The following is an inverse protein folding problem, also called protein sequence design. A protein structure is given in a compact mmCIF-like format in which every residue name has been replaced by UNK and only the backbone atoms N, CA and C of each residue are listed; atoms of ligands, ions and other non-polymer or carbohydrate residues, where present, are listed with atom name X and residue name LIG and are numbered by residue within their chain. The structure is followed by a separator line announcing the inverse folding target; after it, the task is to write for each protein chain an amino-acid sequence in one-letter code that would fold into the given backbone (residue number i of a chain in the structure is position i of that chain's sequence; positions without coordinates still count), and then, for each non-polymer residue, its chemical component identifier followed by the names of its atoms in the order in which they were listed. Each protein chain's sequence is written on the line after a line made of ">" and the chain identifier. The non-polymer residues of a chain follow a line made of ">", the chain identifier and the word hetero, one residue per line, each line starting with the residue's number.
data_IF_271315045991
#
_entry.id   IF_271315045991
#
_cell.length_a   1.000
_cell.length_b   1.000
_cell.length_c   1.000
_cell.angle_alpha   90.00
_cell.angle_beta   90.00
_cell.angle_gamma   90.00
#
_symmetry.space_group_name_H-M   'P 1'
#
loop_
_entity.id
_entity.type
_entity.pdbx_description
1 polymer ?
#
# COMPACT_ATOMS: atom_id res chain seq x y z
N UNK A 1 -38.51 24.62 5.74
CA UNK A 1 -38.69 25.34 6.60
C UNK A 1 -40.53 24.53 7.71
N UNK A 2 -40.10 23.98 8.45
CA UNK A 2 -40.95 23.39 9.17
C UNK A 2 -42.00 24.31 9.49
N UNK A 3 -43.19 24.43 9.10
CA UNK A 3 -44.52 25.46 9.77
C UNK A 3 -44.74 24.18 11.00
N UNK A 4 -44.19 23.97 12.45
CA UNK A 4 -44.93 23.31 13.36
C UNK A 4 -46.09 24.26 13.74
N UNK A 5 -46.97 24.29 13.97
CA UNK A 5 -48.08 24.47 14.86
C UNK A 5 -47.54 24.28 16.25
N UNK A 6 -47.68 25.46 17.20
CA UNK A 6 -46.68 25.49 18.76
C UNK A 6 -48.03 24.37 19.50
N UNK A 7 -47.23 23.46 19.72
CA UNK A 7 -47.54 22.32 20.67
C UNK A 7 -48.43 23.34 21.51
N UNK A 8 -49.84 22.02 21.78
CA UNK A 8 -50.75 22.50 23.08
C UNK A 8 -49.83 22.63 24.50
N UNK A 9 -50.30 23.29 25.26
CA UNK A 9 -49.33 23.26 26.62
C UNK A 9 -49.88 22.43 27.51
N UNK A 10 -48.93 21.38 28.09
CA UNK A 10 -49.61 20.67 29.15
C UNK A 10 -50.42 21.49 30.41
N UNK A 11 -51.62 21.25 30.31
CA UNK A 11 -52.25 21.66 31.19
C UNK A 11 -52.00 21.25 32.86
N UNK A 12 -51.52 21.97 34.47
CA UNK A 12 -51.43 20.99 35.40
C UNK A 12 -52.78 21.81 36.35
N UNK A 13 -53.63 20.67 36.86
CA UNK A 13 -54.48 20.58 38.12
C UNK A 13 -53.83 20.29 39.46
N UNK A 14 -54.31 21.14 40.23
CA UNK A 14 -54.17 20.75 41.61
C UNK A 14 -55.30 20.10 42.21
N UNK A 15 -55.16 19.93 43.16
CA UNK A 15 -56.41 18.71 44.35
C UNK A 15 -57.69 20.10 44.91
N UNK A 16 -56.57 21.19 45.25
CA UNK A 16 -57.39 22.26 45.31
C UNK A 16 -58.24 23.17 44.49
N UNK A 17 -57.40 23.16 43.05
CA UNK A 17 -58.46 23.13 41.53
C UNK A 17 -59.87 22.39 41.28
N UNK A 18 -60.02 21.30 41.39
CA UNK A 18 -61.00 20.47 41.44
C UNK A 18 -61.79 20.31 42.60
N UNK A 19 -61.96 21.27 43.68
CA UNK A 19 -62.77 22.19 44.46
C UNK A 19 -63.25 23.42 44.56
N UNK A 20 -62.77 24.28 44.13
CA UNK A 20 -62.89 25.48 43.61
C UNK A 20 -63.46 25.64 42.22
N UNK A 21 -63.20 25.10 41.47
CA UNK A 21 -63.25 25.48 40.16
C UNK A 21 -64.51 25.21 39.52
N UNK A 22 -65.12 25.94 38.80
CA UNK A 22 -66.54 25.28 38.53
C UNK A 22 -66.52 24.28 37.24
N UNK A 23 -67.21 23.73 36.76
CA UNK A 23 -67.43 22.00 36.39
C UNK A 23 -67.21 22.43 34.68
N UNK A 24 -67.73 24.09 34.22
CA UNK A 24 -67.07 23.83 32.71
C UNK A 24 -65.68 24.79 32.42
N UNK A 25 -65.24 24.86 33.56
CA UNK A 25 -63.76 25.24 33.51
C UNK A 25 -63.02 23.88 33.75
N UNK A 26 -63.49 23.03 34.48
CA UNK A 26 -62.80 21.46 34.12
C UNK A 26 -62.93 21.16 33.10
N UNK A 27 -64.13 21.01 32.54
CA UNK A 27 -64.05 20.57 30.85
C UNK A 27 -63.37 20.81 30.02
N UNK A 28 -62.97 22.57 30.07
CA UNK A 28 -62.25 23.07 29.45
C UNK A 28 -60.52 23.19 29.78
N UNK A 29 -60.48 22.75 30.64
CA UNK A 29 -58.65 22.32 31.31
C UNK A 29 -58.59 20.80 30.42
N UNK A 30 -59.86 20.30 30.70
CA UNK A 30 -59.41 18.44 30.41
C UNK A 30 -59.37 18.42 29.03
N UNK A 31 -60.25 19.41 28.19
CA UNK A 31 -60.78 18.97 26.55
C UNK A 31 -58.67 19.98 26.50
N UNK A 32 -57.60 20.40 26.77
CA UNK A 32 -56.58 21.03 26.63
C UNK A 32 -55.95 19.79 26.99
N UNK A 33 -55.60 19.40 28.04
CA UNK A 33 -55.10 18.06 28.66
C UNK A 33 -54.90 16.95 27.43
N UNK A 34 -56.21 16.34 27.15
CA UNK A 34 -56.67 15.86 25.61
C UNK A 34 -55.91 15.74 24.66
N UNK A 35 -56.14 17.36 24.31
CA UNK A 35 -55.49 18.11 23.07
C UNK A 35 -54.06 17.65 22.90
N UNK A 36 -53.20 18.34 24.24
CA UNK A 36 -51.83 18.06 24.51
C UNK A 36 -51.42 16.76 24.13
N UNK A 37 -52.01 15.79 25.02
CA UNK A 37 -51.69 14.11 25.08
C UNK A 37 -51.77 13.83 23.02
N UNK A 38 -52.84 14.01 22.33
CA UNK A 38 -53.28 13.68 21.06
C UNK A 38 -52.16 14.37 20.27
N UNK A 39 -51.91 15.59 20.32
CA UNK A 39 -50.25 16.11 19.75
C UNK A 39 -48.98 15.13 20.42
N UNK A 40 -48.71 14.94 21.55
CA UNK A 40 -47.56 14.56 21.76
C UNK A 40 -47.62 12.81 20.98
N UNK A 41 -48.82 12.08 21.05
CA UNK A 41 -49.25 10.86 20.59
C UNK A 41 -49.18 11.05 18.96
N UNK A 42 -49.47 11.87 18.47
CA UNK A 42 -49.18 12.19 16.90
C UNK A 42 -47.36 12.02 16.70
N UNK A 43 -46.78 13.61 17.76
CA UNK A 43 -45.20 13.13 17.29
C UNK A 43 -44.74 11.58 17.70
N UNK A 44 -45.16 11.84 18.45
CA UNK A 44 -44.44 10.10 18.73
C UNK A 44 -44.55 8.87 17.67
N UNK A 45 -45.92 8.78 17.12
CA UNK A 45 -45.96 8.00 16.09
C UNK A 45 -44.89 8.51 14.51
N UNK A 46 -44.92 9.78 14.86
CA UNK A 46 -44.48 10.36 13.71
C UNK A 46 -42.91 9.96 13.53
N UNK A 47 -42.18 10.11 14.77
CA UNK A 47 -40.57 10.03 14.79
C UNK A 47 -40.36 8.18 15.18
N UNK A 48 -41.48 7.43 15.84
CA UNK A 48 -41.06 5.71 15.24
C UNK A 48 -41.24 5.83 14.12
N UNK A 49 -42.59 6.49 13.18
CA UNK A 49 -42.81 5.38 11.60
C UNK A 49 -41.58 5.92 10.73
N UNK A 50 -41.03 7.13 10.83
CA UNK A 50 -40.10 7.36 9.65
C UNK A 50 -38.92 7.41 9.98
N UNK A 51 -38.59 8.37 10.96
CA UNK A 51 -36.91 8.99 11.62
C UNK A 51 -36.41 8.09 11.82
N UNK A 52 -36.48 7.27 13.17
CA UNK A 52 -35.74 6.11 13.69
C UNK A 52 -35.69 5.02 12.54
N UNK A 53 -36.57 4.99 11.87
CA UNK A 53 -36.66 3.42 10.49
C UNK A 53 -35.96 3.65 9.56
N UNK A 54 -36.11 4.70 8.61
CA UNK A 54 -35.20 5.45 7.75
C UNK A 54 -33.92 5.35 8.84
N UNK A 55 -33.91 6.52 9.39
CA UNK A 55 -32.33 6.05 10.06
C UNK A 55 -31.49 4.89 10.07
N UNK A 56 -31.97 3.93 10.84
CA UNK A 56 -31.69 2.45 10.50
C UNK A 56 -31.63 1.27 9.47
N UNK A 57 -32.13 1.66 8.57
CA UNK A 57 -32.06 1.26 6.94
C UNK A 57 -30.60 2.17 6.67
N UNK A 58 -30.99 3.20 6.39
CA UNK A 58 -29.94 3.94 6.30
C UNK A 58 -28.61 3.99 6.66
N UNK A 59 -28.45 3.88 8.25
CA UNK A 59 -27.14 3.04 8.63
C UNK A 59 -26.37 1.80 8.37
N UNK A 60 -27.54 1.19 8.05
CA UNK A 60 -27.34 -0.13 7.55
C UNK A 60 -26.49 -0.47 5.77
N UNK A 61 -27.13 0.34 5.27
CA UNK A 61 -26.80 0.75 3.93
C UNK A 61 -25.23 1.15 4.06
N UNK A 62 -25.28 1.95 4.85
CA UNK A 62 -23.74 2.62 4.53
C UNK A 62 -22.71 1.71 5.12
N UNK A 63 -23.34 0.79 6.30
CA UNK A 63 -22.30 -0.18 7.10
C UNK A 63 -22.07 -0.89 5.70
N UNK A 64 -23.39 -1.65 5.01
CA UNK A 64 -22.86 -2.20 4.09
C UNK A 64 -21.80 -2.10 2.93
N UNK A 65 -21.79 -1.15 2.66
CA UNK A 65 -21.16 0.30 1.67
C UNK A 65 -19.78 0.34 1.83
N UNK A 66 -19.74 0.66 3.41
CA UNK A 66 -18.22 0.86 3.86
C UNK A 66 -17.29 -1.03 3.78
N UNK A 67 -18.63 -1.96 4.40
CA UNK A 67 -17.55 -3.17 4.62
C UNK A 67 -17.23 -3.54 2.74
N UNK A 68 -17.92 -3.40 2.01
CA UNK A 68 -18.00 -3.60 0.62
C UNK A 68 -16.46 -2.72 -0.50
N UNK A 69 -16.48 -1.40 0.39
CA UNK A 69 -15.58 -0.87 -0.17
C UNK A 69 -13.99 -1.17 0.74
N UNK A 70 -14.28 -1.62 1.84
CA UNK A 70 -13.03 -2.44 2.67
C UNK A 70 -12.76 -3.37 1.85
N UNK A 71 -13.46 -3.92 1.36
CA UNK A 71 -12.96 -5.34 0.61
C UNK A 71 -12.29 -5.14 -0.56
N UNK A 72 -13.09 -4.56 -1.44
CA UNK A 72 -12.16 -3.72 -2.26
C UNK A 72 -10.68 -3.49 -2.31
N UNK A 73 -10.68 -2.30 -1.52
CA UNK A 73 -9.61 -1.90 -1.28
C UNK A 73 -8.18 -3.01 -1.09
N UNK A 74 -8.46 -3.88 0.29
CA UNK A 74 -7.48 -4.77 0.40
C UNK A 74 -7.37 -6.25 -1.03
N UNK A 75 -8.56 -5.83 -1.67
CA UNK A 75 -7.96 -6.75 -2.69
C UNK A 75 -6.99 -5.88 -3.78
N UNK A 76 -7.25 -4.44 -4.40
CA UNK A 76 -6.13 -3.88 -4.62
C UNK A 76 -5.29 -3.54 -4.06
N UNK A 77 -4.61 -3.43 -2.37
CA UNK A 77 -3.72 -3.18 -2.00
C UNK A 77 -2.99 -4.70 -1.79
N UNK A 78 -3.44 -5.76 -2.12
CA UNK A 78 -2.90 -7.17 -2.19
C UNK A 78 -2.26 -7.16 -4.20
N UNK A 79 -3.05 -6.72 -4.85
CA UNK A 79 -2.95 -6.64 -6.33
C UNK A 79 -1.60 -5.80 -6.09
N UNK A 80 -1.57 -4.76 -5.75
CA UNK A 80 -0.52 -3.97 -5.64
C UNK A 80 1.16 -4.46 -5.19
N UNK A 81 0.53 -4.79 -4.28
CA UNK A 81 2.21 -5.75 -3.74
C UNK A 81 2.57 -6.81 -4.43
N UNK A 82 1.59 -7.80 -5.01
CA UNK A 82 2.07 -8.57 -6.64
C UNK A 82 2.72 -7.86 -7.55
N UNK A 83 2.01 -6.65 -7.85
CA UNK A 83 2.78 -5.77 -8.83
C UNK A 83 3.88 -5.05 -8.49
N UNK A 84 4.44 -4.44 -7.27
CA UNK A 84 5.19 -4.05 -7.16
C UNK A 84 6.63 -5.32 -6.97
N UNK A 85 6.11 -6.91 -6.63
CA UNK A 85 6.86 -7.68 -6.63
C UNK A 85 7.42 -8.42 -8.32
N UNK A 86 6.72 -8.10 -8.61
CA UNK A 86 6.76 -8.17 -10.65
C UNK A 86 8.36 -7.74 -10.52
N UNK A 87 7.95 -6.46 -10.19
CA UNK A 87 8.47 -5.12 -10.69
C UNK A 87 9.99 -5.17 -10.55
N UNK A 88 10.45 -5.79 -8.95
CA UNK A 88 11.38 -6.14 -8.28
C UNK A 88 12.44 -7.01 -8.93
N UNK A 89 11.06 -8.21 -9.24
CA UNK A 89 11.73 -9.05 -9.82
C UNK A 89 12.49 -8.96 -11.17
N UNK A 90 11.62 -8.09 -12.14
CA UNK A 90 11.83 -7.28 -13.16
C UNK A 90 13.42 -7.11 -13.44
N UNK A 91 13.71 -6.10 -12.32
CA UNK A 91 14.59 -5.35 -12.00
C UNK A 91 15.70 -6.06 -11.79
N UNK A 92 15.72 -7.23 -11.01
CA UNK A 92 16.81 -8.52 -10.82
C UNK A 92 17.39 -8.77 -11.89
N UNK A 93 16.50 -8.76 -12.74
CA UNK A 93 16.71 -10.06 -14.01
C UNK A 93 17.37 -8.98 -15.27
N UNK A 94 17.01 -7.84 -15.01
CA UNK A 94 17.94 -6.62 -15.86
C UNK A 94 19.21 -6.61 -15.18
N UNK A 95 19.50 -6.41 -13.97
CA UNK A 95 21.10 -6.03 -13.37
C UNK A 95 21.59 -7.65 -13.50
N UNK A 96 20.95 -8.68 -13.61
CA UNK A 96 21.55 -9.95 -13.75
C UNK A 96 22.25 -9.99 -15.40
N UNK A 97 21.09 -9.37 -16.40
CA UNK A 97 21.50 -9.52 -17.53
C UNK A 97 22.63 -8.73 -18.26
N UNK A 98 22.82 -7.16 -16.97
CA UNK A 98 23.36 -6.63 -17.18
C UNK A 98 24.52 -7.05 -16.69
N UNK A 99 25.13 -7.63 -16.14
CA UNK A 99 26.42 -8.15 -15.33
C UNK A 99 27.27 -9.19 -16.61
N UNK A 100 26.12 -10.31 -16.60
CA UNK A 100 26.14 -11.26 -18.07
C UNK A 100 26.66 -10.12 -19.16
N UNK A 101 25.84 -9.59 -19.42
CA UNK A 101 26.31 -8.57 -21.03
C UNK A 101 27.70 -7.86 -21.35
N UNK A 102 28.52 -7.58 -19.70
CA UNK A 102 29.21 -6.88 -19.81
C UNK A 102 30.70 -7.38 -19.80
N UNK A 103 31.40 -7.69 -20.82
CA UNK A 103 32.29 -8.36 -21.68
C UNK A 103 33.08 -8.11 -20.55
N UNK A 104 34.06 -8.92 -20.53
CA UNK A 104 35.57 -8.03 -19.13
C UNK A 104 36.54 -7.43 -20.88
N UNK A 105 37.03 -6.64 -20.32
CA UNK A 105 38.17 -6.13 -20.98
C UNK A 105 39.43 -7.15 -21.71
N UNK A 106 39.24 -8.27 -21.13
CA UNK A 106 40.21 -9.36 -21.66
C UNK A 106 39.49 -9.66 -23.09
N UNK A 107 38.03 -9.82 -22.84
CA UNK A 107 36.44 -10.57 -23.62
C UNK A 107 37.03 -9.41 -24.74
N UNK A 108 36.62 -8.29 -24.82
CA UNK A 108 36.60 -7.05 -25.23
C UNK A 108 38.17 -6.89 -26.17
N UNK A 109 38.86 -6.81 -25.99
CA UNK A 109 40.71 -7.09 -26.57
C UNK A 109 40.55 -8.42 -27.16
N UNK A 110 39.83 -9.32 -26.90
CA UNK A 110 40.19 -10.70 -27.75
C UNK A 110 38.79 -10.33 -29.25
N UNK A 111 37.90 -9.66 -29.26
CA UNK A 111 37.20 -9.37 -30.25
C UNK A 111 37.44 -8.35 -31.04
N UNK A 112 38.49 -7.42 -30.81
CA UNK A 112 38.83 -6.33 -31.15
C UNK A 112 40.25 -6.76 -32.05
N UNK A 113 40.90 -7.63 -31.46
CA UNK A 113 42.06 -8.31 -32.18
C UNK A 113 42.05 -9.24 -33.03
N UNK A 114 41.90 -9.52 -34.65
CA UNK A 114 41.61 -10.69 -35.36
C UNK A 114 42.25 -11.88 -34.83
N UNK A 115 41.56 -12.86 -34.70
CA UNK A 115 41.98 -14.26 -33.82
C UNK A 115 43.11 -15.11 -34.38
N UNK A 116 43.28 -14.69 -35.53
CA UNK A 116 44.71 -15.27 -36.44
C UNK A 116 46.06 -14.58 -35.49
N UNK A 117 45.69 -13.13 -36.03
CA UNK A 117 46.57 -12.31 -35.62
C UNK A 117 46.99 -12.74 -33.92
N UNK A 118 45.88 -12.30 -32.93
CA UNK A 118 45.75 -13.19 -31.62
C UNK A 118 46.64 -14.06 -31.12
N UNK A 119 46.69 -15.10 -31.67
CA UNK A 119 46.84 -16.54 -31.89
C UNK A 119 48.45 -16.35 -32.13
N UNK A 120 49.21 -15.28 -32.92
CA UNK A 120 50.29 -14.82 -33.80
C UNK A 120 51.50 -14.21 -32.29
N UNK A 121 50.33 -13.47 -31.92
CA UNK A 121 50.91 -12.60 -30.56
C UNK A 121 50.90 -13.69 -29.35
N UNK A 122 50.22 -14.59 -29.18
CA UNK A 122 50.64 -15.31 -27.87
C UNK A 122 51.28 -16.22 -28.18
N UNK A 123 51.57 -16.86 -29.47
CA UNK A 123 52.71 -17.77 -30.05
C UNK A 123 54.60 -16.89 -29.63
N UNK A 124 54.37 -16.09 -29.67
CA UNK A 124 55.23 -14.89 -30.49
C UNK A 124 55.93 -14.29 -28.84
N UNK A 125 54.94 -14.11 -27.89
CA UNK A 125 55.36 -13.99 -26.28
C UNK A 125 55.71 -15.18 -25.63
N UNK A 126 55.32 -16.60 -26.08
CA UNK A 126 55.83 -17.40 -25.40
C UNK A 126 56.83 -17.93 -26.08
N UNK A 127 57.41 -17.90 -27.29
CA UNK A 127 58.66 -18.06 -28.21
C UNK A 127 59.60 -17.30 -27.39
N UNK A 128 59.65 -15.98 -26.97
CA UNK A 128 60.17 -14.58 -26.53
C UNK A 128 60.55 -15.27 -24.94
N UNK A 129 59.69 -15.51 -24.22
CA UNK A 129 59.45 -16.08 -22.85
C UNK A 129 60.39 -17.00 -22.68
N UNK A 130 60.30 -18.03 -23.44
CA UNK A 130 61.23 -19.49 -23.54
C UNK A 130 62.88 -18.92 -23.92
N UNK A 131 62.70 -18.47 -24.71
CA UNK A 131 64.04 -17.74 -25.22
C UNK A 131 65.00 -17.26 -23.94
N UNK A 132 63.98 -16.27 -23.20
CA UNK A 132 65.01 -15.19 -21.91
C UNK A 132 65.16 -15.95 -21.41
N UNK A 133 64.12 -16.87 -21.08
CA UNK A 133 64.55 -18.55 -19.93
C UNK A 133 65.73 -19.09 -20.47
N UNK A 134 66.36 -19.49 -21.42
CA UNK A 134 67.17 -19.97 -22.22
C UNK A 134 68.26 -19.39 -22.04
N UNK A 135 68.50 -17.84 -22.58
CA UNK A 135 68.89 -16.75 -22.04
C UNK A 135 69.49 -16.82 -20.89
N UNK A 136 69.14 -16.68 -19.86
CA UNK A 136 68.90 -16.57 -18.49
C UNK A 136 69.70 -18.18 -17.91
N UNK A 137 69.69 -19.15 -17.97
CA UNK A 137 70.18 -20.09 -17.60
C UNK A 137 71.23 -20.40 -18.50
N UNK A 138 71.71 -19.78 -19.55
CA UNK A 138 73.11 -20.40 -20.05
C UNK A 138 73.72 -18.99 -19.34
N UNK A 139 73.49 -17.69 -19.45
CA UNK A 139 74.37 -16.97 -18.31
C UNK A 139 74.72 -17.24 -17.03
N UNK A 140 73.72 -17.98 -16.40
CA UNK A 140 73.97 -18.23 -15.01
C UNK A 140 74.57 -19.73 -14.96
N UNK A 141 74.83 -20.80 -16.38
CA UNK A 141 75.66 -21.37 -16.79
C UNK A 141 76.90 -20.76 -16.87
N UNK A 142 77.46 -20.04 -17.50
CA UNK A 142 78.46 -19.43 -17.89
C UNK A 142 79.00 -18.94 -16.91
N UNK A 143 78.02 -18.27 -15.89
CA UNK A 143 78.50 -17.15 -14.57
C UNK A 143 79.06 -18.42 -13.74
N UNK A 144 78.44 -19.83 -13.43
CA UNK A 144 78.65 -20.69 -12.64
C UNK A 144 80.14 -21.25 -13.64
N UNK A 145 80.58 -21.54 -14.31
CA UNK A 145 81.67 -21.74 -14.95
C UNK A 145 83.11 -21.00 -14.98
N UNK A 146 82.61 -19.32 -14.96
CA UNK A 146 83.45 -18.56 -14.07
C UNK A 146 84.67 -18.80 -12.74
N UNK A 147 83.66 -19.85 -12.22
CA UNK A 147 84.03 -19.82 -10.74
C UNK A 147 84.58 -20.97 -10.61
N UNK A 148 84.90 -21.78 -11.45
CA UNK A 148 85.84 -22.90 -11.77
C UNK A 148 87.49 -22.83 -11.66
N UNK A 149 88.05 -22.28 -10.54
CA UNK A 149 89.65 -22.18 -11.17
C UNK A 149 90.09 -23.39 -11.36
N UNK A 150 90.50 -23.46 -12.80
CA UNK A 150 91.54 -24.24 -13.55
C UNK A 150 92.56 -24.76 -12.76
N UNK A 151 92.98 -25.63 -12.26
CA UNK A 151 94.25 -26.42 -11.54
C UNK A 151 94.86 -27.09 -12.53
#
# INVERSE_FOLDING_TARGET
>A
MTNEEPLPKKVRLSETDFKVMARDELILRWKQYEAYVQALEGKYTDLNSNDVTGLRESEEKLKQQQQESARRENILVMRLATKEQEMQECTTQIQYLKQVQQPSVAQLRSTMVDPAINLFFLKMKGELEQTKDKLEQAQNELSAWKFTPDR
#
